data_IF_533329402434
#
_entry.id   IF_533329402434
#
_cell.length_a   1.000
_cell.length_b   1.000
_cell.length_c   1.000
_cell.angle_alpha   90.00
_cell.angle_beta   90.00
_cell.angle_gamma   90.00
#
_symmetry.space_group_name_H-M   'P 1'
#
loop_
_entity.id
_entity.type
_entity.pdbx_description
1 polymer ?
#
# COMPACT_ATOMS: atom_id res chain seq x y z
N UNK A 1 6.77 -26.72 -2.59
CA UNK A 1 5.33 -26.01 -1.92
C UNK A 1 4.21 -26.32 -1.21
N UNK A 2 3.61 -26.38 0.10
CA UNK A 2 2.79 -27.08 0.64
C UNK A 2 1.90 -25.94 -0.12
N UNK A 3 0.64 -26.49 -0.15
CA UNK A 3 -0.45 -26.16 -1.08
C UNK A 3 -1.20 -25.33 0.40
N UNK A 4 -1.38 -25.65 1.26
CA UNK A 4 -1.83 -25.43 2.02
C UNK A 4 -1.53 -24.16 2.92
N UNK A 5 -0.21 -23.41 2.14
CA UNK A 5 0.88 -21.96 2.39
C UNK A 5 -0.29 -20.98 1.51
N UNK A 6 -0.29 -21.44 0.23
CA UNK A 6 -1.33 -20.16 -0.78
C UNK A 6 -2.62 -20.29 -0.46
N UNK A 7 -2.41 -18.82 -0.22
CA UNK A 7 -3.46 -17.89 -0.24
C UNK A 7 -4.21 -16.74 -1.73
N UNK A 8 -5.40 -16.69 -1.87
CA UNK A 8 -5.57 -16.01 -2.12
C UNK A 8 -6.13 -14.66 -2.56
N UNK A 9 -5.47 -13.82 -3.52
CA UNK A 9 -5.18 -12.64 -3.38
C UNK A 9 -6.53 -11.85 -3.26
N UNK A 10 -6.52 -10.67 -3.22
CA UNK A 10 -7.74 -9.77 -3.65
C UNK A 10 -7.47 -9.16 -4.82
N UNK A 11 -8.51 -9.01 -5.66
CA UNK A 11 -8.47 -8.97 -7.23
C UNK A 11 -9.40 -7.69 -7.90
N UNK A 12 -9.02 -6.36 -8.15
CA UNK A 12 -9.40 -5.57 -8.55
C UNK A 12 -9.26 -5.23 -10.01
N UNK A 13 -9.77 -3.99 -10.50
CA UNK A 13 -9.73 -3.65 -11.87
C UNK A 13 -9.08 -2.47 -12.14
N UNK A 14 -8.04 -2.35 -12.91
CA UNK A 14 -7.13 -0.86 -12.95
C UNK A 14 -8.03 0.30 -12.92
N UNK A 15 -9.39 0.24 -13.33
CA UNK A 15 -10.76 1.42 -13.00
C UNK A 15 -10.90 1.79 -11.89
N UNK A 16 -10.24 0.58 -10.75
CA UNK A 16 -11.38 0.84 -9.48
C UNK A 16 -10.95 2.03 -8.68
N UNK A 17 -12.20 2.37 -8.20
CA UNK A 17 -11.72 3.98 -7.25
C UNK A 17 -10.96 3.23 -5.73
N UNK A 18 -10.15 4.21 -5.71
CA UNK A 18 -8.76 4.01 -4.79
C UNK A 18 -9.58 3.65 -3.20
N UNK A 19 -10.70 3.99 -2.77
CA UNK A 19 -11.37 3.84 -1.66
C UNK A 19 -11.85 2.21 -1.64
N UNK A 20 -12.42 1.88 -2.83
CA UNK A 20 -13.12 0.59 -3.24
C UNK A 20 -11.51 -0.44 -2.55
N UNK A 21 -10.90 -0.04 -3.75
CA UNK A 21 -9.38 -1.00 -3.47
C UNK A 21 -9.07 -0.65 -2.07
N UNK A 22 -8.77 0.09 -1.62
CA UNK A 22 -8.93 0.06 0.50
C UNK A 22 -9.45 -0.80 0.46
N UNK A 23 -10.84 -1.16 0.65
CA UNK A 23 -11.97 -1.72 0.91
C UNK A 23 -12.09 -3.13 0.54
N UNK A 24 -11.71 -3.65 -0.38
CA UNK A 24 -11.49 -4.86 -1.06
C UNK A 24 -10.45 -5.63 -0.56
N UNK A 25 -8.97 -5.08 -0.25
CA UNK A 25 -7.75 -5.24 0.57
C UNK A 25 -8.03 -5.09 2.21
N UNK A 26 -8.89 -4.81 2.60
CA UNK A 26 -9.12 -4.79 4.33
C UNK A 26 -10.06 -5.63 4.26
N UNK A 27 -11.08 -6.33 3.52
CA UNK A 27 -11.90 -7.44 3.45
C UNK A 27 -10.80 -8.87 3.18
N UNK A 28 -10.23 -8.82 2.11
CA UNK A 28 -9.28 -9.73 1.98
C UNK A 28 -8.25 -10.12 3.38
N UNK A 29 -7.86 -9.22 3.69
CA UNK A 29 -6.81 -9.22 5.33
C UNK A 29 -5.31 -9.08 4.72
N UNK A 30 -5.44 -8.80 3.17
CA UNK A 30 -3.74 -8.89 2.51
C UNK A 30 -3.23 -7.75 2.62
N UNK A 31 -1.87 -7.86 2.51
CA UNK A 31 -1.11 -6.18 1.69
C UNK A 31 -0.98 -6.17 0.56
N UNK A 32 -1.36 -7.33 0.24
CA UNK A 32 -1.07 -7.53 -1.76
C UNK A 32 -2.44 -7.99 -2.32
N UNK A 33 -3.06 -7.09 -3.55
CA UNK A 33 -3.70 -7.27 -4.26
C UNK A 33 -3.26 -7.50 -5.52
N UNK A 34 -3.98 -8.24 -6.54
CA UNK A 34 -3.98 -8.38 -7.94
C UNK A 34 -4.71 -7.34 -9.22
N UNK A 35 -4.22 -6.80 -9.60
CA UNK A 35 -4.60 -5.99 -10.62
C UNK A 35 -4.93 -6.86 -12.19
N UNK A 36 -6.38 -7.21 -12.01
CA UNK A 36 -7.15 -8.05 -13.56
C UNK A 36 -7.31 -6.95 -14.57
N UNK A 37 -6.96 -7.34 -15.89
CA UNK A 37 -7.07 -6.50 -16.85
C UNK A 37 -8.65 -6.88 -17.33
N UNK A 38 -9.67 -5.73 -17.74
CA UNK A 38 -11.33 -6.12 -18.20
C UNK A 38 -11.19 -6.98 -19.55
N UNK A 39 -11.78 -7.80 -19.54
CA UNK A 39 -11.28 -8.68 -20.60
C UNK A 39 -12.57 -8.29 -22.07
N UNK A 40 -12.84 -7.35 -21.39
CA UNK A 40 -13.70 -6.82 -22.64
C UNK A 40 -13.01 -6.32 -24.30
N UNK A 41 -12.07 -6.51 -24.53
CA UNK A 41 -11.30 -6.43 -25.43
C UNK A 41 -10.84 -7.79 -26.26
N UNK A 42 -11.82 -8.33 -27.33
CA UNK A 42 -12.19 -9.52 -28.30
C UNK A 42 -10.64 -10.41 -28.36
N UNK A 43 -9.74 -10.60 -27.69
CA UNK A 43 -8.33 -11.29 -27.60
C UNK A 43 -8.32 -11.80 -26.57
N UNK A 44 -8.95 -13.03 -26.32
CA UNK A 44 -8.79 -14.22 -25.18
C UNK A 44 -7.17 -14.54 -24.68
N UNK A 45 -6.37 -14.03 -25.58
CA UNK A 45 -5.13 -14.46 -25.46
C UNK A 45 -4.10 -13.39 -24.38
N UNK A 46 -4.74 -12.39 -23.71
CA UNK A 46 -4.37 -11.77 -22.43
C UNK A 46 -4.74 -11.77 -21.31
N UNK A 47 -6.27 -12.63 -21.08
CA UNK A 47 -6.37 -12.93 -19.85
C UNK A 47 -5.55 -13.20 -18.45
N UNK A 48 -5.10 -12.46 -17.92
CA UNK A 48 -3.83 -12.67 -16.85
C UNK A 48 -3.78 -11.01 -16.20
N UNK A 49 -3.38 -11.05 -14.71
CA UNK A 49 -3.29 -9.85 -14.17
C UNK A 49 -2.30 -9.03 -14.58
N UNK A 50 -2.98 -7.95 -15.11
CA UNK A 50 -2.07 -6.65 -15.77
C UNK A 50 -0.59 -6.44 -14.39
N UNK A 51 -1.01 -6.23 -12.97
CA UNK A 51 -0.11 -5.80 -12.04
C UNK A 51 -0.69 -6.28 -10.97
N UNK A 52 0.27 -5.91 -9.52
CA UNK A 52 -0.24 -5.87 -8.11
C UNK A 52 0.00 -4.47 -8.01
N UNK A 53 -0.97 -4.93 -6.50
CA UNK A 53 -1.34 -3.20 -5.54
C UNK A 53 -1.29 -3.89 -4.54
N UNK A 54 0.18 -2.88 -3.83
CA UNK A 54 0.43 -3.17 -2.64
C UNK A 54 -0.68 -2.39 -1.64
N UNK A 55 -1.12 -2.43 -0.50
CA UNK A 55 -1.97 -1.36 1.33
C UNK A 55 -1.45 -0.26 1.29
N UNK A 56 0.24 0.09 0.98
CA UNK A 56 0.86 0.46 1.51
C UNK A 56 1.31 2.10 0.59
N UNK A 57 1.05 1.64 -0.36
CA UNK A 57 0.71 2.03 -2.07
C UNK A 57 -0.90 2.99 -1.83
N UNK A 58 -2.09 2.26 -1.96
CA UNK A 58 -2.76 2.63 -1.48
C UNK A 58 -3.59 4.08 -0.87
N UNK A 59 -2.80 3.24 0.63
CA UNK A 59 -2.58 4.21 2.10
C UNK A 59 -1.76 5.63 1.67
N UNK A 60 -0.72 5.80 0.89
CA UNK A 60 -0.16 6.70 0.96
C UNK A 60 -0.80 7.44 -0.70
N UNK A 61 -1.57 6.96 -1.01
CA UNK A 61 -2.13 7.41 -2.55
C UNK A 61 -3.43 8.17 -1.69
N UNK A 62 -4.49 7.65 -0.55
CA UNK A 62 -4.93 8.17 -0.09
C UNK A 62 -5.00 9.34 0.92
N UNK A 63 -4.47 9.20 1.84
CA UNK A 63 -3.29 10.19 2.63
C UNK A 63 -2.23 11.02 2.41
N UNK A 64 -1.65 11.33 1.49
CA UNK A 64 -0.99 11.96 0.68
C UNK A 64 0.48 11.78 2.11
N UNK A 65 1.69 12.95 2.01
CA UNK A 65 2.86 12.95 2.85
C UNK A 65 1.95 12.98 4.33
N UNK A 66 2.45 12.02 5.07
CA UNK A 66 2.12 12.24 6.42
C UNK A 66 3.82 12.88 6.94
N UNK A 67 4.39 14.29 7.51
CA UNK A 67 5.01 14.57 8.09
C UNK A 67 4.94 14.06 9.59
N UNK A 68 6.80 13.64 9.73
CA UNK A 68 6.94 13.00 11.18
C UNK A 68 6.15 14.09 12.07
N UNK A 69 5.64 14.27 13.35
CA UNK A 69 5.34 15.87 13.66
C UNK A 69 6.58 15.20 15.22
N UNK A 70 6.89 14.37 15.12
CA UNK A 70 8.18 13.75 16.70
C UNK A 70 8.91 14.98 16.59
N UNK A 71 8.91 16.03 17.36
CA UNK A 71 10.39 16.79 17.41
C UNK A 71 11.43 16.02 17.50
N UNK A 72 12.76 16.20 16.83
CA UNK A 72 13.79 15.85 17.13
C UNK A 72 14.23 16.13 18.46
N UNK A 73 14.30 15.52 19.32
CA UNK A 73 14.76 15.97 20.92
C UNK A 73 15.73 16.71 20.72
N UNK A 74 16.09 17.77 20.67
CA UNK A 74 17.05 19.08 21.02
C UNK A 74 17.89 17.99 21.96
N UNK A 75 18.88 17.82 22.01
CA UNK A 75 20.07 17.09 23.02
C UNK A 75 20.84 18.60 23.27
N UNK A 76 19.91 19.37 24.13
CA UNK A 76 20.54 20.45 25.59
C UNK A 76 21.34 19.97 26.01
N UNK A 77 22.85 19.59 25.48
CA UNK A 77 23.97 20.23 26.76
C UNK A 77 23.73 21.17 27.22
N UNK A 78 23.91 21.32 28.42
CA UNK A 78 24.30 22.42 29.01
C UNK A 78 25.76 23.00 29.23
N UNK A 79 25.93 24.44 28.11
CA UNK A 79 27.28 24.79 28.19
C UNK A 79 27.10 25.58 29.24
N UNK A 80 27.90 25.32 30.38
CA UNK A 80 28.44 25.83 31.71
C UNK A 80 28.94 27.07 31.38
N UNK A 81 28.00 27.85 32.62
CA UNK A 81 28.88 29.37 32.86
C UNK A 81 30.42 29.21 33.15
N UNK A 82 31.23 29.83 32.74
CA UNK A 82 32.13 30.12 33.74
C UNK A 82 32.65 31.39 33.56
N UNK A 83 32.40 32.28 34.33
CA UNK A 83 32.58 33.39 34.75
C UNK A 83 34.09 33.56 35.74
N UNK A 84 34.97 34.09 35.28
CA UNK A 84 35.95 34.76 35.81
C UNK A 84 36.69 35.67 35.04
#
# INVERSE_FOLDING_TARGET
MRPERIRRLGSVSPDTPLDDVLATMQRARAHLGVVDRDDAADDTSAAGPSGLVVLEDVLARLVGEVRDATPEAETGAPQGSTGA
#
